data_IF_540463677636
#
_entry.id   IF_540463677636
#
_cell.length_a   1.000
_cell.length_b   1.000
_cell.length_c   1.000
_cell.angle_alpha   90.00
_cell.angle_beta   90.00
_cell.angle_gamma   90.00
#
_symmetry.space_group_name_H-M   'P 1'
#
loop_
_entity.id
_entity.type
_entity.pdbx_description
1 polymer ?
#
# COMPACT_ATOMS: atom_id res chain seq x y z
N UNK A 1 -3.17 22.11 -2.30
CA UNK A 1 -3.07 21.43 -3.14
C UNK A 1 -3.52 20.42 -2.62
N UNK A 2 -4.24 19.18 -2.90
CA UNK A 2 -4.63 17.70 -1.78
C UNK A 2 -3.87 16.84 -2.23
N UNK A 3 -2.93 16.23 -1.45
CA UNK A 3 -2.18 15.51 -1.60
C UNK A 3 -3.00 13.57 -2.04
N UNK A 4 -2.60 12.61 -3.00
CA UNK A 4 -2.74 11.64 -2.72
C UNK A 4 -1.95 10.07 -2.26
N UNK A 5 -2.45 9.84 -1.74
CA UNK A 5 -2.04 8.68 -0.85
C UNK A 5 -2.31 7.33 -0.84
N UNK A 6 -1.70 6.71 -1.17
CA UNK A 6 -1.67 5.15 -1.68
C UNK A 6 -1.44 4.09 -0.46
N UNK A 7 -2.43 3.47 -0.14
CA UNK A 7 -2.18 2.29 1.03
C UNK A 7 -2.12 0.77 0.63
N UNK A 8 -0.87 0.52 0.11
CA UNK A 8 -0.66 -0.84 0.06
C UNK A 8 -0.35 -1.65 1.56
N UNK A 9 -0.22 -3.06 0.87
CA UNK A 9 0.24 -4.12 1.76
C UNK A 9 -1.27 -5.15 2.61
N UNK A 10 -0.61 -5.14 3.77
CA UNK A 10 -1.98 -6.65 4.81
C UNK A 10 -3.11 -5.43 4.95
N UNK A 11 -4.17 -6.48 4.53
CA UNK A 11 -5.37 -6.38 4.18
C UNK A 11 -6.18 -7.32 5.26
N UNK A 12 -5.80 -7.61 6.27
CA UNK A 12 -6.23 -8.60 7.57
C UNK A 12 -6.95 -7.26 8.97
N UNK A 13 -5.82 -6.24 9.14
CA UNK A 13 -6.39 -5.49 10.16
C UNK A 13 -6.53 -3.97 9.59
N UNK A 14 -7.32 -3.09 10.76
CA UNK A 14 -7.76 -1.96 10.22
C UNK A 14 -6.84 -0.84 10.48
N UNK A 15 -6.00 -0.93 9.95
CA UNK A 15 -4.07 0.02 9.92
C UNK A 15 -4.68 0.89 9.06
N UNK A 16 -5.30 0.62 7.94
CA UNK A 16 -5.97 1.72 6.49
C UNK A 16 -6.56 2.93 7.12
N UNK A 17 -7.76 2.40 8.06
CA UNK A 17 -8.96 3.63 9.22
C UNK A 17 -8.36 3.87 9.67
N UNK A 18 -7.30 3.54 10.57
CA UNK A 18 -6.73 4.69 11.71
C UNK A 18 -6.03 5.47 11.09
N UNK A 19 -5.44 5.15 9.93
CA UNK A 19 -4.76 6.63 8.89
C UNK A 19 -5.74 7.08 8.49
N UNK A 20 -7.08 7.06 7.56
CA UNK A 20 -7.87 7.54 7.28
C UNK A 20 -8.40 8.64 8.17
N UNK A 21 -8.91 7.94 9.31
CA UNK A 21 -9.12 8.58 10.45
C UNK A 21 -8.55 9.76 11.60
N UNK A 22 -7.19 9.03 11.15
CA UNK A 22 -6.36 10.15 12.34
C UNK A 22 -5.92 11.63 10.93
N UNK A 23 -5.90 11.49 9.45
CA UNK A 23 -5.94 12.52 9.68
C UNK A 23 -7.31 13.36 8.63
N UNK A 24 -8.46 12.70 8.61
CA UNK A 24 -9.37 12.95 9.25
C UNK A 24 -9.70 14.19 10.03
N UNK A 25 -9.60 13.47 11.40
CA UNK A 25 -9.87 14.44 12.73
C UNK A 25 -8.97 15.75 12.83
N UNK A 26 -7.40 16.09 11.66
CA UNK A 26 -6.70 16.92 11.66
C UNK A 26 -7.03 17.73 10.43
N UNK A 27 -7.84 17.15 9.80
CA UNK A 27 -8.40 17.66 8.47
C UNK A 27 -7.06 18.35 7.31
N UNK A 28 -6.36 17.04 7.76
CA UNK A 28 -5.39 16.80 6.61
C UNK A 28 -5.62 17.40 5.16
N UNK A 29 -5.24 17.97 3.83
CA UNK A 29 -5.70 17.75 2.35
C UNK A 29 -5.01 16.88 1.83
N UNK A 30 -5.61 15.15 1.98
CA UNK A 30 -4.71 14.25 1.73
C UNK A 30 -6.42 13.57 1.32
N UNK A 31 -6.45 12.46 0.57
CA UNK A 31 -7.11 11.90 -0.18
C UNK A 31 -6.44 10.34 -0.58
N UNK A 32 -7.06 9.20 -0.04
CA UNK A 32 -6.70 7.79 -0.30
C UNK A 32 -6.87 7.22 -1.31
N UNK A 33 -5.93 6.19 -1.91
CA UNK A 33 -6.32 5.27 -2.69
C UNK A 33 -5.40 4.10 -2.13
N UNK A 34 -6.28 2.63 -2.31
CA UNK A 34 -5.60 1.32 -2.51
C UNK A 34 -5.90 0.29 -2.65
N UNK A 35 -4.91 -0.53 -2.25
CA UNK A 35 -5.00 -1.93 -3.49
C UNK A 35 -6.82 -2.54 -2.62
N UNK A 36 -7.04 -3.62 -3.55
CA UNK A 36 -8.67 -4.52 -3.62
C UNK A 36 -8.44 -5.24 -2.11
N UNK A 37 -8.83 -4.38 -0.72
CA UNK A 37 -9.03 -5.52 0.23
C UNK A 37 -9.76 -6.70 0.52
N UNK A 38 -10.64 -6.53 -0.34
CA UNK A 38 -11.53 -7.80 -0.10
C UNK A 38 -10.91 -9.32 -0.96
N UNK A 39 -10.51 -10.12 0.24
CA UNK A 39 -9.71 -10.98 -0.40
C UNK A 39 -10.72 -11.59 -1.87
N UNK A 40 -11.61 -12.71 -2.15
CA UNK A 40 -12.11 -12.81 -2.98
C UNK A 40 -12.58 -12.12 -4.39
N UNK A 41 -13.05 -11.15 -3.78
CA UNK A 41 -12.85 -9.70 -5.01
C UNK A 41 -11.43 -9.64 -5.99
N UNK A 42 -10.50 -9.48 -5.00
CA UNK A 42 -9.26 -9.71 -5.38
C UNK A 42 -9.09 -10.81 -6.48
N UNK A 43 -9.35 -12.31 -5.86
CA UNK A 43 -9.07 -13.67 -6.53
C UNK A 43 -9.89 -13.62 -7.84
N UNK A 44 -11.23 -12.95 -7.72
CA UNK A 44 -12.69 -12.95 -8.75
C UNK A 44 -11.95 -11.65 -9.86
N UNK A 45 -10.95 -11.09 -9.78
CA UNK A 45 -10.92 -9.97 -10.52
C UNK A 45 -10.90 -10.45 -12.14
N UNK A 46 -9.85 -11.74 -12.32
CA UNK A 46 -10.03 -11.99 -13.62
C UNK A 46 -10.76 -13.09 -14.25
N UNK A 47 -12.08 -13.26 -13.44
CA UNK A 47 -13.07 -14.01 -13.90
C UNK A 47 -13.78 -13.70 -14.93
N UNK A 48 -14.32 -12.18 -15.37
CA UNK A 48 -14.75 -11.54 -16.40
C UNK A 48 -13.76 -11.78 -17.88
N UNK A 49 -12.39 -12.65 -17.87
CA UNK A 49 -12.05 -12.94 -18.93
C UNK A 49 -12.43 -14.39 -19.21
N UNK A 50 -13.40 -15.40 -18.50
CA UNK A 50 -13.35 -16.54 -18.22
C UNK A 50 -13.32 -17.15 -17.31
N UNK A 51 -14.01 -18.38 -17.12
CA UNK A 51 -13.67 -19.09 -15.70
C UNK A 51 -12.20 -20.05 -16.18
N UNK A 52 -11.77 -20.39 -15.55
CA UNK A 52 -10.62 -21.49 -15.35
C UNK A 52 -10.57 -22.57 -13.92
N UNK A 53 -10.23 -23.70 -14.36
CA UNK A 53 -10.56 -24.50 -13.47
C UNK A 53 -9.15 -25.07 -12.77
N UNK A 54 -8.16 -24.36 -13.57
CA UNK A 54 -7.06 -24.42 -12.66
C UNK A 54 -6.58 -23.10 -11.89
N UNK A 55 -6.14 -23.59 -10.07
CA UNK A 55 -6.24 -22.17 -9.77
C UNK A 55 -4.78 -21.16 -10.32
N UNK A 56 -3.81 -21.67 -10.79
CA UNK A 56 -2.66 -20.96 -11.08
C UNK A 56 -3.22 -19.95 -11.94
N UNK A 57 -3.86 -20.21 -12.73
CA UNK A 57 -4.57 -19.48 -14.01
C UNK A 57 -5.20 -18.63 -13.90
N UNK A 58 -6.23 -19.00 -12.84
CA UNK A 58 -7.19 -18.28 -12.52
C UNK A 58 -6.71 -16.73 -11.83
N UNK A 59 -5.40 -17.40 -10.99
CA UNK A 59 -4.76 -16.61 -9.92
C UNK A 59 -4.51 -15.31 -11.10
N UNK A 60 -3.37 -16.00 -12.49
CA UNK A 60 -2.56 -15.46 -13.40
C UNK A 60 -3.17 -14.46 -13.63
N UNK A 61 -4.39 -14.76 -13.99
CA UNK A 61 -5.64 -13.36 -14.60
C UNK A 61 -6.28 -12.59 -13.75
N UNK A 62 -6.70 -13.16 -12.67
CA UNK A 62 -6.55 -11.94 -11.56
C UNK A 62 -5.36 -11.07 -11.23
N UNK A 63 -3.93 -11.38 -11.05
CA UNK A 63 -2.95 -10.48 -10.88
C UNK A 63 -2.88 -9.18 -11.93
N UNK A 64 -2.86 -10.08 -13.30
CA UNK A 64 -2.55 -9.18 -14.24
C UNK A 64 -4.05 -8.11 -14.27
N UNK A 65 -5.49 -8.16 -14.11
CA UNK A 65 -6.34 -7.27 -14.16
C UNK A 65 -6.14 -6.06 -13.01
N UNK A 66 -5.80 -6.78 -11.95
CA UNK A 66 -5.37 -6.28 -10.60
C UNK A 66 -4.13 -5.89 -10.78
N UNK A 67 -3.18 -5.61 -11.62
CA UNK A 67 -1.73 -5.17 -11.66
C UNK A 67 -1.78 -3.71 -12.70
N UNK A 68 -3.03 -3.27 -13.39
CA UNK A 68 -3.45 -2.65 -14.01
C UNK A 68 -3.90 -1.26 -13.30
N UNK A 69 -4.78 -2.03 -12.33
CA UNK A 69 -5.37 -0.96 -11.09
C UNK A 69 -4.57 0.01 -10.60
N UNK A 70 -3.21 -1.76 -10.09
CA UNK A 70 -2.30 -1.41 -8.65
C UNK A 70 -1.35 0.09 -9.36
N UNK A 71 -0.94 -0.17 -10.79
CA UNK A 71 -0.20 0.05 -11.09
C UNK A 71 -0.65 1.84 -11.52
N UNK A 72 -1.91 1.97 -12.37
CA UNK A 72 -2.19 3.22 -12.44
C UNK A 72 -2.42 3.78 -10.87
N UNK A 73 -2.75 3.30 -9.68
CA UNK A 73 -2.75 3.61 -9.22
C UNK A 73 -1.51 4.58 -7.80
N UNK A 74 -0.64 4.06 -8.20
CA UNK A 74 0.73 3.95 -7.94
C UNK A 74 1.26 5.48 -8.92
N UNK A 75 0.96 5.04 -9.66
CA UNK A 75 1.77 5.97 -10.79
C UNK A 75 0.74 7.62 -10.70
N UNK A 76 -0.35 7.37 -10.05
CA UNK A 76 -0.91 8.69 -9.95
C UNK A 76 -0.86 9.08 -8.14
N UNK A 77 -0.43 8.73 -7.43
CA UNK A 77 -0.42 8.96 -6.54
C UNK A 77 1.06 9.91 -5.69
N UNK A 78 0.89 10.82 -4.74
CA UNK A 78 1.94 11.66 -4.58
C UNK A 78 2.69 10.59 -3.71
N UNK A 79 2.22 9.72 -2.57
CA UNK A 79 3.07 9.15 -1.73
C UNK A 79 2.47 8.08 -1.55
N UNK A 80 3.17 6.97 -1.19
CA UNK A 80 2.66 5.44 -0.90
C UNK A 80 2.89 4.90 0.38
N UNK A 81 1.92 4.55 1.10
CA UNK A 81 2.40 3.84 2.64
C UNK A 81 2.30 2.19 2.41
N UNK A 82 3.51 1.53 2.67
CA UNK A 82 3.21 -0.02 2.36
C UNK A 82 3.50 -0.63 3.81
N UNK A 83 2.65 -1.65 4.28
CA UNK A 83 2.11 -2.04 5.43
C UNK A 83 3.42 -3.64 5.52
N UNK A 84 3.58 -3.91 5.93
CA UNK A 84 4.48 -5.04 6.23
C UNK A 84 3.76 -5.64 7.92
N UNK A 85 2.74 -6.85 7.73
CA UNK A 85 2.01 -7.41 8.91
C UNK A 85 2.79 -8.36 9.74
N UNK A 86 2.40 -8.89 10.99
CA UNK A 86 3.05 -10.09 11.28
C UNK A 86 2.69 -11.35 10.53
N UNK A 87 1.14 -11.51 10.55
CA UNK A 87 0.22 -12.45 10.68
C UNK A 87 0.59 -13.70 8.91
N UNK A 88 0.83 -12.95 8.00
CA UNK A 88 1.43 -13.49 6.60
C UNK A 88 2.85 -12.44 5.66
N UNK A 89 3.80 -13.28 4.78
CA UNK A 89 4.28 -12.75 4.09
C UNK A 89 3.49 -11.73 2.84
N UNK A 90 4.01 -10.59 3.43
CA UNK A 90 3.03 -9.65 2.10
C UNK A 90 4.19 -9.45 0.92
N UNK A 91 4.06 -10.24 0.08
CA UNK A 91 4.97 -10.65 -1.45
C UNK A 91 4.79 -9.22 -1.92
N UNK A 92 3.27 -9.11 -2.24
CA UNK A 92 3.15 -8.10 -3.32
C UNK A 92 3.06 -6.42 -2.76
N UNK A 93 2.93 -6.35 -1.28
CA UNK A 93 4.11 -4.88 -0.35
C UNK A 93 5.41 -4.62 -1.25
N UNK A 94 6.13 -5.63 -1.09
CA UNK A 94 7.67 -5.67 -1.54
C UNK A 94 6.99 -5.22 -3.03
N UNK A 95 6.50 -5.93 -3.72
CA UNK A 95 6.97 -5.24 -5.24
C UNK A 95 6.34 -3.92 -5.44
N UNK A 96 5.65 -3.78 -4.46
CA UNK A 96 4.54 -2.60 -4.79
C UNK A 96 5.77 -1.36 -4.35
N UNK A 97 6.47 -1.08 -2.86
CA UNK A 97 7.42 -0.79 -2.76
C UNK A 97 9.19 -0.78 -3.50
N UNK A 98 9.12 -1.34 -4.03
CA UNK A 98 10.66 -2.03 -5.39
C UNK A 98 10.04 -0.87 -6.81
N UNK A 99 8.86 -1.27 -6.92
CA UNK A 99 7.72 -0.28 -7.99
C UNK A 99 8.47 1.49 -7.54
N UNK A 100 7.96 1.64 -6.29
CA UNK A 100 8.21 2.99 -5.98
C UNK A 100 9.53 3.36 -5.47
N UNK A 101 10.49 2.92 -5.35
CA UNK A 101 11.95 3.59 -5.23
C UNK A 101 12.58 3.22 -6.79
N UNK A 102 11.96 1.99 -7.90
CA UNK A 102 12.59 2.61 -9.16
C UNK A 102 12.39 3.62 -10.17
N UNK A 103 10.73 3.36 -9.70
CA UNK A 103 10.35 5.05 -10.26
C UNK A 103 10.35 6.48 -9.43
N UNK A 104 11.36 6.49 -8.66
CA UNK A 104 11.45 7.70 -7.57
C UNK A 104 10.38 8.44 -7.05
N UNK A 105 9.19 7.69 -7.00
CA UNK A 105 7.43 7.65 -5.87
C UNK A 105 8.24 7.74 -4.50
N UNK A 106 7.86 8.86 -3.45
CA UNK A 106 8.11 8.60 -2.11
C UNK A 106 7.25 7.43 -1.70
N UNK A 107 8.26 6.61 -0.37
CA UNK A 107 6.82 5.76 0.53
C UNK A 107 7.59 5.42 1.59
N UNK A 108 6.63 5.55 2.68
CA UNK A 108 6.56 5.58 4.02
C UNK A 108 6.55 3.91 4.33
N UNK A 109 7.48 2.75 4.62
CA UNK A 109 7.04 1.40 5.20
C UNK A 109 6.40 1.68 7.01
N UNK A 110 5.60 0.74 6.96
CA UNK A 110 4.89 0.68 8.23
C UNK A 110 4.90 -1.06 8.17
N UNK A 111 5.88 -1.02 9.53
CA UNK A 111 5.72 -2.27 10.37
C UNK A 111 6.30 -2.30 11.65
N UNK A 112 6.48 -3.57 12.39
CA UNK A 112 7.20 -3.78 13.72
C UNK A 112 8.34 -3.59 13.32
N UNK A 113 9.39 -3.20 14.28
CA UNK A 113 10.63 -3.38 14.93
C UNK A 113 11.12 -5.09 14.79
N UNK A 114 10.12 -5.90 14.61
CA UNK A 114 11.10 -7.55 14.85
C UNK A 114 11.41 -8.01 13.07
N UNK A 115 10.80 -6.84 12.51
CA UNK A 115 10.74 -7.34 10.92
C UNK A 115 11.60 -6.54 10.03
N UNK A 116 12.54 -5.78 10.62
CA UNK A 116 13.62 -4.95 10.24
C UNK A 116 14.63 -5.55 9.67
N UNK A 117 15.04 -6.63 9.96
CA UNK A 117 16.09 -7.64 9.31
C UNK A 117 15.58 -7.96 7.92
N UNK A 118 14.48 -8.74 7.25
CA UNK A 118 14.36 -9.21 6.35
C UNK A 118 13.83 -7.70 5.43
N UNK A 119 13.34 -6.98 6.25
CA UNK A 119 12.94 -5.63 5.26
C UNK A 119 14.53 -4.63 4.91
N UNK A 120 15.43 -4.72 5.43
CA UNK A 120 16.74 -3.85 5.53
C UNK A 120 16.57 -2.83 4.41
N UNK A 121 16.77 -3.61 2.72
CA UNK A 121 16.63 -3.36 1.55
C UNK A 121 15.32 -2.44 0.97
N UNK A 122 14.37 -2.45 1.51
CA UNK A 122 12.89 -1.74 1.45
C UNK A 122 12.95 -0.51 2.03
N UNK A 123 13.16 -0.94 3.50
CA UNK A 123 13.29 0.07 4.56
C UNK A 123 14.51 1.30 3.64
N UNK A 124 15.80 0.66 3.83
CA UNK A 124 16.47 1.55 2.79
C UNK A 124 16.25 2.66 1.25
N UNK A 125 15.14 2.07 0.82
CA UNK A 125 14.92 2.78 -0.46
C UNK A 125 13.73 3.97 0.53
N UNK A 126 13.00 3.62 1.54
CA UNK A 126 12.24 4.56 1.80
C UNK A 126 12.57 5.98 2.59
N UNK A 127 11.52 6.47 2.37
CA UNK A 127 11.55 7.67 2.92
C UNK A 127 11.40 8.17 4.39
N UNK A 128 10.80 6.87 4.63
CA UNK A 128 10.54 6.99 6.61
C UNK A 128 10.05 5.39 6.58
N UNK A 129 10.35 5.16 7.69
CA UNK A 129 9.92 4.13 8.60
C UNK A 129 9.14 4.46 9.68
N UNK A 130 7.34 4.12 9.78
CA UNK A 130 6.82 3.89 10.59
C UNK A 130 6.64 2.65 11.11
N UNK A 131 6.62 2.65 12.74
CA UNK A 131 5.72 1.40 13.51
C UNK A 131 4.16 1.41 13.23
N UNK A 132 3.65 2.05 13.57
CA UNK A 132 2.49 2.40 13.85
C UNK A 132 1.59 3.01 12.95
N UNK A 133 0.21 3.14 12.66
CA UNK A 133 -0.76 4.09 11.72
C UNK A 133 -0.69 5.61 12.39
N UNK A 134 -0.46 5.74 13.95
CA UNK A 134 -0.98 7.23 14.27
C UNK A 134 0.84 7.86 13.48
N UNK A 135 2.00 7.31 13.52
CA UNK A 135 3.38 7.50 13.34
C UNK A 135 3.27 8.15 11.72
N UNK A 136 2.51 7.16 10.74
CA UNK A 136 2.39 7.44 9.38
C UNK A 136 1.28 8.82 9.68
N UNK A 137 0.44 9.24 10.17
CA UNK A 137 -0.39 10.41 10.17
C UNK A 137 0.49 11.84 10.95
N UNK A 138 1.60 11.51 11.98
CA UNK A 138 2.50 12.75 12.14
C UNK A 138 3.34 12.84 10.76
N UNK A 139 3.89 11.72 10.02
CA UNK A 139 4.41 11.95 9.05
C UNK A 139 3.96 12.98 8.23
N UNK A 140 2.41 12.31 7.17
CA UNK A 140 1.58 13.15 6.87
C UNK A 140 1.00 14.29 7.05
N UNK A 141 1.04 14.87 8.34
CA UNK A 141 0.75 16.51 8.82
C UNK A 141 1.27 16.90 8.96
N UNK A 142 3.37 16.56 8.92
CA UNK A 142 3.99 17.05 8.59
C UNK A 142 4.79 17.60 7.05
N UNK A 143 4.82 16.58 6.32
CA UNK A 143 4.51 16.60 4.84
C UNK A 143 4.13 17.40 4.46
N UNK A 144 2.51 17.84 4.71
CA UNK A 144 1.21 18.07 3.54
C UNK A 144 0.87 19.52 4.66
N UNK A 145 1.80 19.95 5.41
CA UNK A 145 1.80 21.57 6.24
C UNK A 145 2.19 22.44 5.11
N UNK A 146 0.93 23.56 4.92
CA UNK A 146 1.57 24.56 3.67
C UNK A 146 2.90 25.40 4.69
N UNK A 147 3.83 25.96 3.91
CA UNK A 147 4.56 26.24 4.27
C UNK A 147 4.75 27.85 4.36
#
# INVERSE_FOLDING_TARGET
>A
MIWTVYLSGEIHTDWRQQIIRGTEALGLPVTFSSAVTHHEASDAAGDMLGEEVAGFWRDHKSAKVNAIRTKSLLENCDIAVVRFGDKYKQWNAAFDAGYCAASGKPYITLHDEQIIHPLKEVDGSAMAWAQTPDQVVEILQYVTASG
#
